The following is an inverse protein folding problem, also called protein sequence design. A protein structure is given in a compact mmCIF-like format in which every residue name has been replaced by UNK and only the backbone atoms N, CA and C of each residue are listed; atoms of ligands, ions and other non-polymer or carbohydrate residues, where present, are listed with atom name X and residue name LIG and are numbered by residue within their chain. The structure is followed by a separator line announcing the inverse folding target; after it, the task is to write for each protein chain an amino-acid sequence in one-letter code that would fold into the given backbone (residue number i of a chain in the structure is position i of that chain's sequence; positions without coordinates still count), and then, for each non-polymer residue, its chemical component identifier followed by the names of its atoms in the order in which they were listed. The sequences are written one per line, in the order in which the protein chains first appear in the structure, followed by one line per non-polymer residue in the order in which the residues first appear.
data_IF_734375939268
#
_entry.id   IF_734375939268
#
_cell.length_a   1.000
_cell.length_b   1.000
_cell.length_c   1.000
_cell.angle_alpha   90.00
_cell.angle_beta   90.00
_cell.angle_gamma   90.00
#
_symmetry.space_group_name_H-M   'P 1'
#
loop_
_entity.id
_entity.type
_entity.pdbx_description
1 polymer ?
#
# COMPACT_ATOMS: atom_id res chain seq x y z
N UNK A 1 -26.36 17.34 -11.07
CA UNK A 1 -25.67 15.62 -11.17
C UNK A 1 -24.44 15.58 -10.57
N UNK A 2 -24.31 14.69 -9.67
CA UNK A 2 -22.79 14.44 -8.80
C UNK A 2 -21.72 13.75 -10.41
N UNK A 3 -20.67 14.07 -10.45
CA UNK A 3 -19.60 13.84 -11.60
C UNK A 3 -19.46 12.30 -11.12
N UNK A 4 -19.18 11.39 -12.02
CA UNK A 4 -18.77 9.92 -11.46
C UNK A 4 -17.40 9.76 -11.02
N UNK A 5 -16.69 10.88 -10.71
CA UNK A 5 -15.86 11.03 -9.83
C UNK A 5 -16.46 11.13 -8.32
N UNK A 6 -17.31 11.85 -8.12
CA UNK A 6 -17.59 12.32 -7.05
C UNK A 6 -18.60 11.16 -6.83
N UNK A 7 -19.32 10.21 -7.56
CA UNK A 7 -20.16 8.72 -7.24
C UNK A 7 -19.05 7.99 -6.54
N UNK A 8 -17.91 7.65 -7.09
CA UNK A 8 -17.13 6.66 -6.69
C UNK A 8 -16.21 6.88 -5.72
N UNK A 9 -16.09 8.26 -5.68
CA UNK A 9 -15.49 8.64 -3.81
C UNK A 9 -16.11 8.74 -3.28
N UNK A 10 -17.63 8.71 -3.04
CA UNK A 10 -18.58 8.42 -2.08
C UNK A 10 -18.17 6.70 -1.41
N UNK A 11 -18.03 6.33 -2.60
CA UNK A 11 -17.80 4.53 -2.57
C UNK A 11 -16.83 4.45 -1.50
N UNK A 12 -15.48 4.93 -1.99
CA UNK A 12 -14.24 5.13 -1.50
C UNK A 12 -14.32 5.21 0.21
N UNK A 13 -15.07 6.51 0.12
CA UNK A 13 -15.18 7.19 1.88
C UNK A 13 -15.73 6.27 2.83
N UNK A 14 -16.64 5.64 2.51
CA UNK A 14 -17.95 4.51 2.68
C UNK A 14 -17.02 3.71 3.84
N UNK A 15 -15.49 3.35 3.23
CA UNK A 15 -14.59 2.37 3.73
C UNK A 15 -13.85 2.69 4.67
N UNK A 16 -13.80 3.93 4.60
CA UNK A 16 -13.00 4.66 5.87
C UNK A 16 -13.82 4.51 7.41
N UNK A 17 -14.83 4.51 7.83
CA UNK A 17 -15.69 4.36 8.65
C UNK A 17 -15.52 3.14 9.15
N UNK A 18 -14.83 2.22 8.76
CA UNK A 18 -14.58 0.49 9.22
C UNK A 18 -12.62 0.63 9.56
N UNK A 19 -11.83 0.82 9.63
CA UNK A 19 -10.66 1.71 10.16
C UNK A 19 -10.31 1.65 11.13
N UNK A 20 -10.01 1.08 12.24
CA UNK A 20 -9.63 1.16 13.73
C UNK A 20 -8.33 2.20 13.76
N UNK A 21 -7.44 2.09 13.34
CA UNK A 21 -6.34 3.17 13.28
C UNK A 21 -6.41 4.67 12.64
N UNK A 22 -6.44 5.51 13.36
CA UNK A 22 -6.11 7.24 13.04
C UNK A 22 -5.72 7.31 11.95
N UNK A 23 -3.96 7.04 12.06
CA UNK A 23 -2.90 7.21 11.02
C UNK A 23 -3.16 6.47 9.85
N UNK A 24 -3.79 5.36 9.99
CA UNK A 24 -3.89 4.40 8.60
C UNK A 24 -5.56 5.46 7.83
N UNK A 25 -6.38 5.36 8.72
CA UNK A 25 -7.30 6.68 7.97
C UNK A 25 -6.72 7.90 7.13
N UNK A 26 -5.94 8.61 7.98
CA UNK A 26 -5.53 9.80 7.49
C UNK A 26 -4.64 9.38 5.96
N UNK A 27 -4.10 8.16 6.06
CA UNK A 27 -3.11 7.96 4.69
C UNK A 27 -4.55 7.80 3.71
N UNK A 28 -5.57 6.99 3.70
CA UNK A 28 -6.49 6.54 2.75
C UNK A 28 -7.43 8.29 2.65
N UNK A 29 -7.17 8.96 3.60
CA UNK A 29 -8.26 9.79 3.37
C UNK A 29 -7.11 11.18 2.63
N UNK A 30 -6.33 11.68 2.72
CA UNK A 30 -5.16 12.48 1.42
C UNK A 30 -5.32 11.89 0.30
N UNK A 31 -4.98 9.78 -0.01
CA UNK A 31 -5.59 9.60 -1.54
C UNK A 31 -6.97 9.48 -2.18
N UNK A 32 -7.66 9.91 -1.14
CA UNK A 32 -9.24 9.93 -1.49
C UNK A 32 -9.29 11.76 -2.05
N UNK A 33 -8.90 12.32 -1.19
CA UNK A 33 -8.87 13.52 -1.38
C UNK A 33 -8.15 13.89 -3.20
N UNK A 34 -7.18 13.61 -2.92
CA UNK A 34 -6.11 13.37 -4.54
C UNK A 34 -6.75 13.23 -5.30
N UNK A 35 -7.74 12.17 -5.21
CA UNK A 35 -8.77 11.34 -6.17
C UNK A 35 -10.02 12.24 -6.72
N UNK A 36 -10.66 12.58 -5.74
CA UNK A 36 -12.28 13.88 -5.63
C UNK A 36 -11.25 14.81 -6.47
N UNK A 37 -9.95 15.34 -6.19
CA UNK A 37 -9.32 16.82 -7.39
C UNK A 37 -9.04 16.13 -8.81
N UNK A 38 -8.61 15.34 -8.80
CA UNK A 38 -8.62 13.97 -10.33
C UNK A 38 -7.12 14.53 -10.12
N UNK A 39 -6.12 14.59 -9.17
CA UNK A 39 -5.10 14.24 -8.57
C UNK A 39 -4.66 12.99 -9.08
N UNK A 40 -4.96 12.25 -10.23
CA UNK A 40 -4.35 10.69 -10.17
C UNK A 40 -3.46 9.86 -9.62
N UNK A 41 -2.26 10.56 -10.03
CA UNK A 41 -0.94 10.01 -9.92
C UNK A 41 -0.22 10.26 -8.56
N UNK A 42 -0.98 11.08 -7.96
CA UNK A 42 -0.98 11.66 -6.70
C UNK A 42 -2.15 10.53 -5.39
N UNK A 43 -2.92 10.13 -5.82
CA UNK A 43 -3.72 9.45 -5.26
C UNK A 43 -2.97 8.12 -5.50
N UNK A 44 -2.78 7.41 -6.57
CA UNK A 44 -1.89 6.43 -6.50
C UNK A 44 -0.35 6.34 -5.54
N UNK A 45 0.12 7.16 -5.79
CA UNK A 45 1.36 7.21 -4.58
C UNK A 45 0.76 7.74 -2.93
N UNK A 46 0.10 8.26 -2.90
CA UNK A 46 -0.26 8.23 -1.35
C UNK A 46 -0.73 7.03 -0.96
N UNK A 47 -1.35 6.72 -1.48
CA UNK A 47 -2.47 5.53 -0.97
C UNK A 47 -1.51 4.09 -0.84
N UNK A 48 -0.32 3.95 -1.79
CA UNK A 48 0.55 2.96 -1.94
C UNK A 48 1.42 3.33 -0.53
N UNK A 49 1.76 4.59 -0.09
CA UNK A 49 2.57 4.90 1.03
C UNK A 49 1.80 4.63 2.15
N UNK A 50 0.85 5.15 2.37
CA UNK A 50 -0.05 4.61 3.01
C UNK A 50 -0.28 2.93 3.57
N UNK A 51 -0.19 2.38 2.59
CA UNK A 51 0.03 0.63 2.70
C UNK A 51 1.13 -0.05 3.09
N UNK A 52 1.88 0.70 2.62
CA UNK A 52 3.67 0.21 3.04
C UNK A 52 4.08 0.82 4.45
N UNK A 53 3.37 1.22 4.66
CA UNK A 53 3.32 1.78 6.55
C UNK A 53 2.38 0.81 6.98
N UNK A 54 1.40 0.60 7.13
CA UNK A 54 0.56 -0.17 7.13
C UNK A 54 1.06 -1.18 7.78
N UNK A 55 1.65 -2.18 6.60
CA UNK A 55 2.39 -3.34 6.58
C UNK A 55 3.39 -3.51 7.42
N UNK A 56 4.81 -1.90 7.60
CA UNK A 56 5.85 -2.15 8.38
C UNK A 56 5.59 -2.03 9.72
N UNK A 57 4.51 -1.65 9.95
CA UNK A 57 3.86 -1.30 11.59
C UNK A 57 3.71 -2.50 12.33
N UNK A 58 2.86 -3.70 10.67
CA UNK A 58 2.21 -4.66 11.61
C UNK A 58 3.86 -5.65 11.42
N UNK A 59 4.37 -5.52 10.85
CA UNK A 59 5.52 -6.37 10.98
C UNK A 59 6.66 -5.98 12.20
N UNK A 60 6.76 -5.46 11.84
CA UNK A 60 7.51 -4.27 13.42
C UNK A 60 6.98 -5.00 15.22
N UNK A 61 5.21 -5.14 14.93
CA UNK A 61 4.81 -5.28 15.83
C UNK A 61 4.72 -7.26 16.22
N UNK A 62 4.09 -7.58 15.18
CA UNK A 62 3.94 -8.79 15.06
C UNK A 62 4.77 -9.98 14.76
N UNK A 63 6.02 -9.44 13.79
CA UNK A 63 6.56 -10.27 12.87
C UNK A 63 8.05 -10.22 12.74
N UNK A 64 8.76 -9.20 13.34
CA UNK A 64 10.09 -8.96 13.13
C UNK A 64 10.68 -10.08 13.49
N UNK A 65 10.82 -11.08 14.48
CA UNK A 65 11.92 -12.04 14.17
C UNK A 65 11.99 -12.76 12.98
N UNK A 66 10.94 -13.20 12.64
CA UNK A 66 10.27 -14.11 10.99
C UNK A 66 10.68 -13.61 10.57
N UNK A 67 10.47 -11.88 9.96
CA UNK A 67 10.65 -11.36 8.87
C UNK A 67 12.62 -10.67 9.04
N UNK A 68 13.30 -10.58 10.23
CA UNK A 68 14.89 -10.29 10.16
C UNK A 68 15.14 -12.18 9.14
N UNK A 69 14.64 -13.09 9.95
CA UNK A 69 15.35 -14.77 9.73
C UNK A 69 15.50 -14.90 8.37
N UNK A 70 14.04 -14.21 7.64
CA UNK A 70 13.97 -14.79 6.35
C UNK A 70 14.81 -13.67 5.49
N UNK A 71 14.63 -12.18 6.08
CA UNK A 71 15.47 -11.16 5.06
C UNK A 71 16.87 -11.67 5.28
N UNK A 72 17.83 -12.25 6.42
CA UNK A 72 19.07 -12.64 6.90
C UNK A 72 19.44 -13.89 5.52
N UNK A 73 17.98 -14.79 5.72
CA UNK A 73 18.72 -15.54 4.46
C UNK A 73 18.26 -15.92 3.33
N UNK A 74 18.14 -14.28 2.99
CA UNK A 74 17.86 -13.97 1.60
C UNK A 74 18.89 -13.08 1.06
N UNK A 75 19.36 -12.37 2.08
CA UNK A 75 20.92 -11.41 1.62
C UNK A 75 21.14 -11.46 2.95
N UNK A 76 22.84 -12.08 3.14
CA UNK A 76 23.55 -12.39 4.67
C UNK A 76 24.06 -11.21 4.91
N UNK A 77 24.21 -9.75 3.96
CA UNK A 77 24.66 -8.45 4.23
C UNK A 77 23.44 -7.99 4.80
N UNK A 78 21.95 -8.53 4.97
CA UNK A 78 21.42 -7.88 5.86
C UNK A 78 21.54 -7.79 7.12
N UNK A 79 21.41 -6.25 7.47
CA UNK A 79 21.12 -5.83 9.19
C UNK A 79 19.81 -6.00 9.73
N UNK A 80 19.73 -6.81 10.76
CA UNK A 80 18.36 -6.89 11.48
C UNK A 80 17.50 -5.44 11.70
N UNK A 81 16.30 -5.61 11.22
CA UNK A 81 15.70 -4.48 12.01
C UNK A 81 15.12 -3.97 13.07
N UNK A 82 14.94 -3.18 13.32
CA UNK A 82 14.75 -3.15 14.78
C UNK A 82 13.12 -1.62 14.54
N UNK A 83 13.11 -1.22 13.66
CA UNK A 83 12.12 -0.11 12.91
C UNK A 83 11.37 -0.16 11.75
N UNK A 84 10.34 0.22 11.64
CA UNK A 84 9.76 0.58 10.40
C UNK A 84 10.81 1.10 9.36
N UNK A 85 11.64 1.99 9.94
CA UNK A 85 12.48 3.00 8.52
C UNK A 85 13.73 1.29 8.55
N UNK A 86 13.92 1.05 9.12
CA UNK A 86 14.91 -0.49 9.11
C UNK A 86 14.52 -1.11 7.59
N UNK A 87 13.28 -1.56 8.13
CA UNK A 87 12.36 -2.10 6.83
C UNK A 87 12.66 -1.17 5.74
N UNK A 88 12.33 -0.05 5.94
CA UNK A 88 12.19 0.24 4.28
C UNK A 88 13.62 0.94 3.70
N UNK A 89 14.83 0.09 4.39
CA UNK A 89 15.86 0.44 3.30
C UNK A 89 15.97 -1.15 2.33
N UNK A 90 14.65 -2.05 2.62
CA UNK A 90 14.95 -3.00 1.24
C UNK A 90 13.81 -2.38 0.71
N UNK A 91 14.07 -2.90 -0.72
CA UNK A 91 13.23 -2.76 -1.67
C UNK A 91 11.79 -3.18 -1.98
N UNK A 92 10.73 -2.25 -1.81
CA UNK A 92 9.55 -2.77 -1.68
C UNK A 92 9.13 -4.46 -2.33
N UNK A 93 9.24 -4.04 -3.60
CA UNK A 93 9.44 -6.13 -4.05
C UNK A 93 9.75 -6.94 -3.18
N UNK A 94 11.06 -6.78 -2.73
CA UNK A 94 11.83 -7.87 -1.76
C UNK A 94 10.83 -8.20 -0.34
N UNK A 95 10.17 -6.95 0.20
CA UNK A 95 9.67 -6.93 1.30
C UNK A 95 8.34 -7.87 1.02
N UNK A 96 7.15 -7.31 -0.22
CA UNK A 96 6.30 -8.23 -0.42
C UNK A 96 6.34 -9.87 -0.50
N UNK A 97 7.79 -10.47 -1.16
CA UNK A 97 8.29 -11.46 -1.24
C UNK A 97 8.62 -12.37 0.10
N UNK A 98 9.04 -11.42 0.72
CA UNK A 98 9.36 -11.34 2.51
C UNK A 98 8.06 -12.04 3.27
N UNK A 99 6.98 -10.71 2.94
CA UNK A 99 5.47 -11.01 3.80
C UNK A 99 5.16 -12.32 3.33
N UNK A 100 5.36 -12.86 2.11
CA UNK A 100 4.29 -13.71 1.54
C UNK A 100 5.11 -14.94 2.44
N UNK A 101 7.05 -15.04 2.74
CA UNK A 101 7.29 -16.04 2.98
C UNK A 101 6.73 -16.74 4.32
N UNK A 102 7.14 -15.67 5.09
CA UNK A 102 6.78 -15.49 6.76
C UNK A 102 5.27 -15.36 6.57
N UNK A 103 4.44 -15.77 5.49
CA UNK A 103 2.63 -15.72 5.55
C UNK A 103 2.15 -14.87 6.44
N UNK A 104 2.49 -13.77 5.98
CA UNK A 104 1.45 -12.53 6.41
C UNK A 104 0.50 -12.35 4.99
N UNK A 105 1.16 -12.21 4.16
CA UNK A 105 -0.21 -12.49 2.96
C UNK A 105 0.13 -13.30 1.93
N UNK A 106 -0.81 -13.74 1.36
CA UNK A 106 -1.13 -14.87 0.58
C UNK A 106 -0.61 -14.69 -0.53
N UNK A 107 -0.41 -15.36 -1.82
CA UNK A 107 0.14 -15.43 -2.95
C UNK A 107 -0.54 -14.74 -3.87
N UNK A 108 -2.09 -14.59 -4.08
CA UNK A 108 -2.55 -13.94 -4.74
C UNK A 108 -2.88 -12.12 -4.39
N UNK A 109 -2.66 -12.16 -3.05
CA UNK A 109 -2.71 -10.88 -2.47
C UNK A 109 -0.98 -9.88 -2.81
N UNK A 110 0.08 -10.82 -2.91
CA UNK A 110 0.81 -10.43 -3.26
C UNK A 110 0.98 -9.99 -4.68
N UNK A 111 0.46 -10.89 -5.53
CA UNK A 111 0.52 -10.29 -7.05
C UNK A 111 -0.35 -9.29 -7.10
N UNK A 112 -1.60 -8.83 -6.78
CA UNK A 112 -2.42 -7.47 -6.50
C UNK A 112 -1.31 -6.41 -6.06
N UNK A 113 -0.90 -6.74 -4.98
CA UNK A 113 -0.25 -6.08 -4.43
C UNK A 113 1.48 -5.76 -5.25
N UNK A 114 1.99 -6.42 -6.38
CA UNK A 114 3.03 -6.07 -7.44
C UNK A 114 2.62 -5.17 -7.89
N UNK A 115 1.50 -5.77 -8.33
CA UNK A 115 0.27 -4.71 -9.72
C UNK A 115 0.37 -3.43 -8.95
N UNK A 116 0.06 -3.08 -7.91
CA UNK A 116 0.18 -2.18 -6.87
C UNK A 116 1.21 -0.84 -7.28
N UNK A 117 2.06 -1.62 -6.78
CA UNK A 117 3.64 -1.57 -6.78
C UNK A 117 4.15 -0.85 -7.85
N UNK A 118 3.48 -1.59 -9.24
CA UNK A 118 4.15 -1.24 -10.48
C UNK A 118 3.87 0.73 -11.42
N UNK A 119 2.08 0.18 -10.56
CA UNK A 119 1.59 1.29 -10.88
C UNK A 119 2.30 2.51 -10.51
N UNK A 120 2.37 2.39 -8.91
CA UNK A 120 2.71 3.39 -8.65
C UNK A 120 4.36 4.28 -8.23
N UNK A 121 4.99 3.20 -9.31
CA UNK A 121 6.39 3.10 -9.66
C UNK A 121 5.85 4.34 -11.05
N UNK A 122 5.62 3.78 -12.02
CA UNK A 122 4.79 4.37 -13.11
C UNK A 122 4.29 5.66 -12.78
N UNK A 123 3.48 5.70 -11.31
CA UNK A 123 3.48 7.20 -10.80
C UNK A 123 4.33 8.25 -10.55
N UNK A 124 4.96 7.52 -9.80
CA UNK A 124 6.21 8.83 -9.27
C UNK A 124 7.14 8.95 -10.31
N UNK A 125 7.58 8.45 -11.68
CA UNK A 125 8.55 9.03 -12.49
C UNK A 125 7.83 9.60 -13.68
N UNK A 126 8.77 10.76 -14.24
CA UNK A 126 7.98 11.22 -14.98
C UNK A 126 8.31 10.61 -16.68
N UNK A 127 6.69 10.18 -17.13
CA UNK A 127 6.83 9.50 -18.16
C UNK A 127 5.03 9.54 -18.95
N UNK A 128 4.99 8.85 -20.20
CA UNK A 128 3.70 9.06 -20.89
C UNK A 128 2.63 8.14 -20.22
N UNK A 129 2.69 7.71 -19.02
CA UNK A 129 1.35 6.84 -18.58
C UNK A 129 0.25 8.28 -18.36
N UNK A 130 -1.04 7.37 -18.42
CA UNK A 130 -2.09 7.89 -18.61
C UNK A 130 -3.01 7.78 -17.79
N UNK A 131 -3.77 8.31 -16.80
CA UNK A 131 -4.86 7.51 -15.82
C UNK A 131 -6.16 7.88 -16.11
N UNK A 132 -7.43 7.00 -15.81
CA UNK A 132 -7.94 7.38 -15.49
C UNK A 132 -8.84 6.76 -14.38
N UNK A 133 -10.05 7.50 -13.91
CA UNK A 133 -10.76 7.15 -12.66
C UNK A 133 -11.27 5.84 -12.23
N UNK A 134 -11.34 5.29 -12.66
CA UNK A 134 -11.84 3.64 -12.37
C UNK A 134 -10.69 2.75 -12.18
N UNK A 135 -9.70 2.98 -12.83
CA UNK A 135 -8.65 2.16 -12.84
C UNK A 135 -7.12 3.01 -11.42
N UNK A 136 -7.62 4.47 -10.99
CA UNK A 136 -6.94 4.53 -9.71
C UNK A 136 -8.18 4.32 -8.53
N UNK A 137 -9.69 4.11 -8.79
CA UNK A 137 -10.55 4.19 -7.58
C UNK A 137 -10.43 2.35 -7.08
N UNK A 138 -10.38 1.54 -8.38
CA UNK A 138 -9.54 0.07 -8.11
C UNK A 138 -8.42 -0.13 -7.25
N UNK A 139 -7.66 0.99 -8.09
CA UNK A 139 -6.18 0.33 -7.11
C UNK A 139 -6.38 1.08 -5.65
N UNK A 140 -6.77 1.84 -5.01
CA UNK A 140 -7.04 2.45 -3.78
C UNK A 140 -8.34 1.77 -3.17
N UNK A 141 -9.19 0.67 -3.76
CA UNK A 141 -10.10 0.14 -3.27
C UNK A 141 -9.45 -1.53 -3.15
N UNK A 142 -8.19 -1.63 -3.96
CA UNK A 142 -7.89 -3.09 -3.66
C UNK A 142 -6.78 -2.86 -2.84
N UNK A 143 -6.65 -2.16 -1.93
CA UNK A 143 -5.15 -1.57 -1.10
C UNK A 143 -6.07 -1.12 -0.01
N UNK A 144 -7.57 -0.71 0.19
CA UNK A 144 -8.18 -0.76 1.44
C UNK A 144 -8.54 -2.47 1.75
N UNK A 145 -9.15 -3.30 0.72
CA UNK A 145 -9.68 -4.64 0.92
C UNK A 145 -8.63 -5.58 1.73
N UNK A 146 -7.39 -5.44 0.67
CA UNK A 146 -6.32 -6.33 1.02
C UNK A 146 -5.05 -5.79 2.30
N UNK A 147 -5.29 -4.68 2.74
CA UNK A 147 -3.98 -3.93 3.17
C UNK A 147 -4.49 -2.97 4.36
N UNK A 148 -5.28 -2.38 4.18
CA UNK A 148 -5.85 -0.95 5.37
C UNK A 148 -6.68 -1.90 6.36
N UNK A 149 -7.78 -2.82 5.89
CA UNK A 149 -9.14 -3.27 6.88
C UNK A 149 -8.44 -4.40 7.24
N UNK A 150 -7.33 -4.79 7.27
CA UNK A 150 -6.93 -5.96 7.31
C UNK A 150 -5.69 -5.88 8.79
N UNK A 151 -4.77 -4.91 8.63
CA UNK A 151 -4.05 -4.78 9.43
C UNK A 151 -3.59 -3.59 9.86
#
# INVERSE_FOLDING_TARGET
MNSPVQKVASSLRSHLVGLPNPDTQGFVEEAIVCFENRQFRAAVVLSWVGAVSVLHDYVVVNKLAEFNAEATSRNPRWKAAKSADDIGLLKEDAFLDILQSISVIGKNVKLELKKALTLRNGCGHPNSLRLAEHKVSAHIEDLILNVFAKF
#
